data_IF_823275768199
#
_entry.id   IF_823275768199
#
_cell.length_a   1.000
_cell.length_b   1.000
_cell.length_c   1.000
_cell.angle_alpha   90.00
_cell.angle_beta   90.00
_cell.angle_gamma   90.00
#
_symmetry.space_group_name_H-M   'P 1'
#
loop_
_entity.id
_entity.type
_entity.pdbx_description
1 polymer ?
#
# COMPACT_ATOMS: atom_id res chain seq x y z
N UNK A 1 -23.66 -27.81 -7.56
CA UNK A 1 -23.63 -27.24 -6.10
C UNK A 1 -25.20 -26.32 -6.54
N UNK A 2 -26.09 -26.15 -5.65
CA UNK A 2 -27.39 -25.38 -5.84
C UNK A 2 -27.20 -24.07 -5.34
N UNK A 3 -26.80 -22.86 -6.20
CA UNK A 3 -27.05 -21.60 -5.63
C UNK A 3 -28.71 -21.41 -5.01
N UNK A 4 -28.91 -21.09 -3.75
CA UNK A 4 -29.93 -20.51 -3.10
C UNK A 4 -30.87 -19.56 -3.94
N UNK A 5 -31.60 -19.45 -4.70
CA UNK A 5 -31.86 -18.35 -5.26
C UNK A 5 -32.91 -17.73 -4.38
N UNK A 6 -32.77 -16.95 -3.64
CA UNK A 6 -34.11 -16.29 -2.61
C UNK A 6 -34.79 -15.22 -4.00
N UNK A 7 -36.06 -15.02 -3.95
CA UNK A 7 -36.74 -14.75 -4.83
C UNK A 7 -37.44 -13.53 -3.55
N UNK A 8 -37.72 -12.64 -3.78
CA UNK A 8 -38.79 -11.33 -3.08
C UNK A 8 -39.76 -10.53 -4.11
N UNK A 9 -40.51 -10.65 -4.04
CA UNK A 9 -41.84 -9.64 -4.79
C UNK A 9 -42.39 -9.01 -4.06
N UNK A 10 -42.28 -7.92 -3.89
CA UNK A 10 -43.16 -6.80 -3.65
C UNK A 10 -42.84 -5.16 -4.33
N UNK A 11 -43.11 -5.09 -4.99
CA UNK A 11 -43.57 -3.72 -5.79
C UNK A 11 -43.05 -2.65 -5.50
N UNK A 12 -41.58 -2.80 -6.09
CA UNK A 12 -40.66 -1.34 -7.01
C UNK A 12 -40.19 -2.00 -8.24
N UNK A 13 -40.65 -1.68 -9.09
CA UNK A 13 -39.95 -1.74 -10.16
C UNK A 13 -38.67 -1.71 -10.89
N UNK A 14 -37.75 -1.80 -9.60
CA UNK A 14 -36.45 -2.34 -10.04
C UNK A 14 -35.54 -3.54 -9.35
N UNK A 15 -35.70 -4.29 -10.18
CA UNK A 15 -34.78 -5.70 -9.81
C UNK A 15 -33.41 -4.77 -10.35
N UNK A 16 -32.69 -4.95 -8.65
CA UNK A 16 -31.25 -4.37 -8.77
C UNK A 16 -30.48 -5.07 -8.78
N UNK A 17 -30.33 -6.85 -9.23
CA UNK A 17 -29.21 -7.51 -9.09
C UNK A 17 -28.05 -7.26 -8.89
N UNK A 18 -27.71 -6.37 -7.77
CA UNK A 18 -26.46 -5.96 -7.53
C UNK A 18 -25.78 -7.25 -6.91
N UNK A 19 -25.66 -8.46 -8.91
CA UNK A 19 -24.34 -9.52 -8.22
C UNK A 19 -23.11 -8.36 -7.88
N UNK A 20 -23.25 -8.18 -6.87
CA UNK A 20 -21.49 -7.63 -6.31
C UNK A 20 -20.53 -8.95 -7.21
N UNK A 21 -20.14 -8.40 -8.35
CA UNK A 21 -19.33 -9.50 -9.30
C UNK A 21 -18.22 -9.45 -8.22
N UNK A 22 -18.34 -11.18 -7.49
CA UNK A 22 -17.04 -11.31 -6.47
C UNK A 22 -15.07 -11.27 -7.11
N UNK A 23 -14.71 -10.14 -7.07
CA UNK A 23 -14.31 -9.80 -7.37
C UNK A 23 -12.65 -10.98 -6.87
N UNK A 24 -11.52 -11.45 -7.73
CA UNK A 24 -10.47 -12.26 -6.83
C UNK A 24 -9.57 -11.36 -6.17
N UNK A 25 -10.28 -10.32 -5.86
CA UNK A 25 -9.57 -9.05 -5.07
C UNK A 25 -10.15 -9.39 -3.94
N UNK A 26 -11.20 -9.98 -3.90
CA UNK A 26 -12.26 -9.92 -2.45
C UNK A 26 -11.61 -11.65 -1.34
N UNK A 27 -10.53 -12.29 -2.18
CA UNK A 27 -9.96 -13.41 -1.51
C UNK A 27 -8.24 -13.05 -1.41
N UNK A 28 -7.62 -11.99 -1.49
CA UNK A 28 -6.41 -11.90 -1.52
C UNK A 28 -5.89 -10.75 -1.04
N UNK A 29 -5.15 -10.72 0.08
CA UNK A 29 -4.81 -9.66 0.45
C UNK A 29 -3.19 -9.39 -0.17
N UNK A 30 -2.85 -8.64 -0.18
CA UNK A 30 -1.41 -7.82 -0.83
C UNK A 30 -0.68 -6.94 0.75
N UNK A 31 0.43 -7.40 1.13
CA UNK A 31 1.17 -7.04 1.88
C UNK A 31 1.95 -5.48 1.61
N UNK A 32 1.59 -4.36 2.02
CA UNK A 32 2.19 -3.20 1.39
C UNK A 32 2.22 -2.79 0.24
N UNK A 33 0.71 -3.19 0.07
CA UNK A 33 0.19 -3.00 -1.46
C UNK A 33 -1.02 -3.62 -1.86
N UNK A 34 -1.74 -3.50 -3.37
CA UNK A 34 -3.14 -2.82 -3.32
C UNK A 34 -3.62 -4.23 -4.29
N UNK A 35 -4.25 -4.78 -4.55
CA UNK A 35 -4.83 -5.97 -5.30
C UNK A 35 -5.20 -5.23 -6.25
N UNK A 36 -5.04 -5.79 -7.53
CA UNK A 36 -5.78 -5.42 -9.26
C UNK A 36 -5.87 -6.41 -9.76
N UNK A 37 -7.23 -6.25 -10.85
CA UNK A 37 -7.46 -7.51 -11.67
C UNK A 37 -6.58 -7.30 -13.08
N UNK A 38 -5.72 -8.01 -13.76
CA UNK A 38 -5.16 -8.29 -15.02
C UNK A 38 -6.53 -8.68 -15.80
N UNK A 39 -6.01 -8.43 -17.27
CA UNK A 39 -6.88 -9.15 -18.70
C UNK A 39 -7.26 -10.46 -18.45
N UNK A 40 -6.76 -11.28 -17.47
CA UNK A 40 -7.16 -13.21 -17.54
C UNK A 40 -7.86 -12.59 -16.29
N UNK A 41 -8.40 -12.24 -15.65
CA UNK A 41 -8.82 -12.26 -14.27
C UNK A 41 -7.74 -12.73 -13.08
N UNK A 42 -6.67 -12.58 -13.25
CA UNK A 42 -6.28 -12.80 -12.18
C UNK A 42 -6.02 -11.66 -10.89
N UNK A 43 -5.48 -12.44 -9.74
CA UNK A 43 -5.15 -11.31 -8.64
C UNK A 43 -3.72 -10.60 -9.01
N UNK A 44 -2.87 -9.25 -9.19
CA UNK A 44 -2.02 -8.97 -9.29
C UNK A 44 -1.79 -8.06 -7.89
N UNK A 45 -1.00 -8.10 -7.39
CA UNK A 45 -0.51 -7.28 -6.40
C UNK A 45 0.38 -6.12 -6.87
N UNK A 46 -0.47 -5.23 -6.86
CA UNK A 46 0.92 -3.67 -6.75
C UNK A 46 1.31 -2.78 -5.68
N UNK A 47 2.83 -2.64 -5.70
CA UNK A 47 2.70 -2.19 -4.45
C UNK A 47 2.70 -0.59 -4.03
N UNK A 48 2.81 -0.44 -2.83
CA UNK A 48 2.08 0.85 -2.61
C UNK A 48 3.54 2.13 -2.64
N UNK A 49 3.25 2.92 -2.91
CA UNK A 49 4.74 4.25 -3.25
C UNK A 49 5.54 3.96 -2.21
N UNK A 50 7.01 3.82 -2.43
CA UNK A 50 8.17 3.82 -1.32
C UNK A 50 8.57 2.20 -1.07
N UNK A 51 7.41 1.18 -2.06
CA UNK A 51 7.90 -0.40 -1.72
C UNK A 51 7.92 -0.53 -3.29
N UNK A 52 8.74 -2.52 -3.34
CA UNK A 52 8.79 -2.74 -4.35
C UNK A 52 8.72 -4.03 -4.28
N UNK A 53 8.42 -4.96 -5.37
CA UNK A 53 8.25 -6.30 -4.94
C UNK A 53 9.37 -7.70 -4.33
N UNK A 54 8.71 -8.41 -3.67
CA UNK A 54 10.19 -9.17 -2.41
C UNK A 54 10.32 -10.24 -3.47
N UNK A 55 9.62 -10.39 -4.83
CA UNK A 55 10.14 -11.79 -5.41
C UNK A 55 9.11 -12.42 -4.58
N UNK A 56 8.32 -12.41 -3.85
CA UNK A 56 7.63 -13.40 -3.50
C UNK A 56 5.77 -12.82 -3.71
N UNK A 57 5.20 -13.46 -3.99
CA UNK A 57 4.04 -13.36 -4.91
C UNK A 57 3.21 -12.24 -3.25
N UNK A 58 2.62 -11.56 -3.66
CA UNK A 58 1.61 -10.72 -2.98
C UNK A 58 2.47 -9.91 -1.50
N UNK A 59 3.93 -9.61 -1.94
CA UNK A 59 4.61 -9.20 -0.47
C UNK A 59 5.68 -8.16 -1.40
N UNK A 60 5.32 -6.35 -0.88
CA UNK A 60 5.76 -5.68 -1.20
C UNK A 60 7.08 -5.22 0.23
N UNK A 61 8.36 -5.36 -0.52
CA UNK A 61 9.20 -5.21 0.71
C UNK A 61 9.65 -3.12 0.56
N UNK A 62 9.55 -2.68 1.64
CA UNK A 62 10.29 -1.41 1.93
C UNK A 62 11.47 -1.04 0.57
N UNK A 63 11.57 0.40 0.06
CA UNK A 63 12.49 0.28 -0.50
C UNK A 63 13.80 1.21 0.26
N UNK A 64 14.73 0.89 0.23
CA UNK A 64 15.33 1.68 1.18
C UNK A 64 16.61 2.55 0.52
N UNK A 65 15.46 4.02 0.01
CA UNK A 65 16.24 4.63 -1.00
C UNK A 65 17.25 5.66 -0.63
N UNK A 66 17.76 5.11 0.52
CA UNK A 66 19.10 6.11 1.09
C UNK A 66 20.20 4.75 0.36
N UNK A 67 19.69 3.74 0.24
CA UNK A 67 20.99 2.38 -0.38
C UNK A 67 20.35 2.54 -1.70
N UNK A 68 19.48 2.86 -2.21
CA UNK A 68 19.19 2.54 -3.58
C UNK A 68 19.49 3.82 -4.61
N UNK A 69 19.47 5.12 -3.82
CA UNK A 69 19.68 6.24 -4.54
C UNK A 69 20.60 7.07 -4.12
N UNK A 70 21.99 7.64 -4.60
CA UNK A 70 23.23 8.11 -3.59
C UNK A 70 22.78 9.40 -3.94
N UNK A 71 21.85 10.04 -4.58
CA UNK A 71 21.75 11.13 -5.13
C UNK A 71 20.58 11.76 -4.26
N UNK A 72 20.13 11.34 -3.74
CA UNK A 72 18.95 11.69 -2.89
C UNK A 72 18.49 13.06 -2.04
N UNK A 73 19.80 12.44 -1.28
CA UNK A 73 20.04 14.01 -0.16
C UNK A 73 20.89 14.82 -0.47
N UNK A 74 21.05 15.67 -0.06
CA UNK A 74 22.64 16.57 0.08
C UNK A 74 23.73 15.29 0.59
N UNK A 75 24.82 15.59 0.23
CA UNK A 75 25.99 14.80 1.17
C UNK A 75 26.24 15.02 2.25
N UNK A 76 25.96 16.79 2.93
CA UNK A 76 25.77 17.26 4.36
C UNK A 76 24.78 16.97 5.20
N UNK A 77 23.80 16.76 4.58
CA UNK A 77 22.41 16.21 5.93
C UNK A 77 22.18 14.78 6.11
N UNK A 78 22.79 14.23 4.94
CA UNK A 78 22.59 12.75 5.49
C UNK A 78 21.46 11.84 5.29
N UNK A 79 21.26 10.35 5.05
CA UNK A 79 20.09 9.86 5.08
C UNK A 79 19.48 8.98 5.88
N UNK A 80 17.90 8.87 6.42
CA UNK A 80 17.47 8.19 7.10
C UNK A 80 16.18 7.17 6.33
N UNK A 81 16.10 6.39 6.28
CA UNK A 81 15.25 4.72 5.63
C UNK A 81 14.15 4.87 6.51
N UNK A 82 12.70 5.19 6.17
CA UNK A 82 11.49 4.51 6.63
C UNK A 82 10.50 3.77 5.96
N UNK A 83 9.96 2.98 6.46
CA UNK A 83 8.40 2.52 5.92
C UNK A 83 8.04 3.62 4.59
N UNK A 84 7.95 2.57 3.39
CA UNK A 84 7.35 4.02 2.37
C UNK A 84 7.80 4.80 2.48
N UNK A 85 9.29 5.44 2.67
CA UNK A 85 9.38 7.17 2.66
C UNK A 85 10.99 6.95 3.34
N UNK A 86 11.35 8.04 2.73
CA UNK A 86 13.00 8.42 3.28
C UNK A 86 13.55 9.94 4.33
N UNK A 87 13.60 10.40 5.01
CA UNK A 87 14.31 11.65 5.54
C UNK A 87 15.74 11.85 4.93
N UNK A 88 15.64 13.04 4.91
CA UNK A 88 17.01 13.88 4.06
C UNK A 88 17.57 14.45 5.47
N UNK A 89 17.66 13.75 6.75
CA UNK A 89 18.15 13.87 8.47
C UNK A 89 18.79 12.78 8.57
N UNK A 90 20.36 13.10 9.35
CA UNK A 90 20.38 11.94 9.41
C UNK A 90 19.74 10.91 10.76
N UNK A 91 19.33 9.20 10.78
CA UNK A 91 18.74 8.47 11.51
C UNK A 91 19.09 8.78 12.88
N UNK A 92 20.32 9.59 13.23
CA UNK A 92 20.48 10.23 14.67
C UNK A 92 19.35 11.15 15.04
N UNK A 93 19.05 12.02 14.31
CA UNK A 93 18.06 13.25 14.33
C UNK A 93 16.78 12.99 14.64
N UNK A 94 16.32 11.24 14.61
CA UNK A 94 14.95 10.76 14.72
C UNK A 94 15.36 9.55 15.76
N UNK A 95 15.97 9.70 16.55
CA UNK A 95 16.16 8.63 17.84
C UNK A 95 15.66 8.72 18.64
N UNK A 96 14.14 9.03 19.25
CA UNK A 96 13.13 9.05 19.84
C UNK A 96 12.26 8.38 18.99
N UNK A 97 12.10 7.09 19.17
CA UNK A 97 11.51 5.77 19.41
C UNK A 97 11.41 5.04 17.99
N UNK A 98 11.98 4.59 17.23
CA UNK A 98 11.58 3.50 15.90
C UNK A 98 12.65 2.64 15.86
N UNK A 99 12.59 1.60 16.78
CA UNK A 99 12.93 0.00 16.53
C UNK A 99 10.98 -0.85 16.09
N UNK A 100 10.18 -0.03 16.06
CA UNK A 100 9.02 -1.26 15.46
C UNK A 100 7.61 -0.52 16.07
N UNK A 101 7.31 1.18 15.45
CA UNK A 101 6.29 1.73 15.49
C UNK A 101 5.98 2.52 14.04
N UNK A 102 5.43 2.54 13.00
CA UNK A 102 5.40 3.37 12.05
C UNK A 102 4.34 4.38 12.34
N UNK A 103 5.80 5.48 12.29
CA UNK A 103 4.29 6.91 12.12
C UNK A 103 3.75 6.62 10.83
N UNK A 104 2.26 7.10 11.44
CA UNK A 104 1.43 6.86 10.23
C UNK A 104 1.98 7.59 9.04
N UNK A 105 1.78 7.25 8.13
CA UNK A 105 1.86 7.54 6.66
C UNK A 105 1.58 9.14 6.53
N UNK A 106 0.17 9.33 6.71
CA UNK A 106 -0.15 10.83 6.77
C UNK A 106 -0.01 11.58 8.03
N UNK A 107 1.01 11.01 9.02
CA UNK A 107 1.52 12.19 9.56
C UNK A 107 3.12 12.74 9.27
N UNK A 108 3.63 11.93 8.65
CA UNK A 108 4.89 11.92 7.93
C UNK A 108 4.67 12.95 6.45
N UNK A 109 3.20 13.08 5.94
CA UNK A 109 3.01 13.51 4.79
C UNK A 109 3.08 15.53 5.48
N UNK A 110 2.51 15.37 6.98
CA UNK A 110 2.17 16.86 7.45
C UNK A 110 3.80 17.09 7.87
N UNK A 111 4.45 16.61 7.93
CA UNK A 111 5.76 16.97 8.62
C UNK A 111 6.73 17.22 7.40
N UNK A 112 6.68 16.51 6.30
CA UNK A 112 7.24 17.02 5.11
C UNK A 112 7.05 18.36 4.07
N UNK A 113 5.49 18.70 4.62
CA UNK A 113 4.78 19.99 3.26
C UNK A 113 5.30 21.60 4.73
N UNK A 114 5.81 21.18 5.83
CA UNK A 114 6.35 22.17 6.13
C UNK A 114 7.83 22.66 6.19
N UNK A 115 8.31 21.97 5.29
CA UNK A 115 9.46 22.13 4.91
C UNK A 115 9.84 22.85 3.60
N UNK A 116 9.56 23.27 2.60
CA UNK A 116 9.23 23.97 1.95
C UNK A 116 9.58 25.37 2.05
#
# INVERSE_FOLDING_TARGET
>A
MNALVTVFFSVVGVVVIQGQGVSVCDTVTCINGFCTVNALNQAVCQCEPGYKPSGTPRICVDIDECVEYDTLCNQQTGCCNFLGTYSCLPCSAFRQRQQQQPIPYSLLRLLADKRK
#
